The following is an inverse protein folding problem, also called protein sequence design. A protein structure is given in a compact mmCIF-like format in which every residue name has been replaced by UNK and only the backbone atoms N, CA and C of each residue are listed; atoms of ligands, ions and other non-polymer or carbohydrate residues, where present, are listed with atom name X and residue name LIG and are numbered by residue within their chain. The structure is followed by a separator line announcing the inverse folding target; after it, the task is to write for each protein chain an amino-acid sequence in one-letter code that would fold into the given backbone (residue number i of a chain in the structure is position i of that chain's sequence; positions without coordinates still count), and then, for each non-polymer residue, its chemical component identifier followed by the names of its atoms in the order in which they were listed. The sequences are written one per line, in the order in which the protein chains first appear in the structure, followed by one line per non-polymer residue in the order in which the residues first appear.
data_IF_959779452538
#
_entry.id   IF_959779452538
#
_cell.length_a   1.000
_cell.length_b   1.000
_cell.length_c   1.000
_cell.angle_alpha   90.00
_cell.angle_beta   90.00
_cell.angle_gamma   90.00
#
_symmetry.space_group_name_H-M   'P 1'
#
loop_
_entity.id
_entity.type
_entity.pdbx_description
1 polymer ?
#
# COMPACT_ATOMS: atom_id res chain seq x y z
N UNK A 1 -19.66 9.51 0.49
CA UNK A 1 -18.60 9.68 1.30
C UNK A 1 -17.51 8.87 1.41
N UNK A 2 -16.60 8.85 0.89
CA UNK A 2 -15.48 7.97 0.37
C UNK A 2 -14.21 7.55 0.98
N UNK A 3 -15.05 7.23 2.49
CA UNK A 3 -13.47 7.01 3.52
C UNK A 3 -13.63 5.74 4.00
N UNK A 4 -12.37 5.07 3.62
CA UNK A 4 -12.41 3.39 3.94
C UNK A 4 -11.63 3.64 5.71
N UNK A 5 -12.74 3.09 6.80
CA UNK A 5 -12.08 3.10 8.05
C UNK A 5 -11.82 1.73 8.43
N UNK A 6 -12.08 0.23 7.50
CA UNK A 6 -12.14 -0.94 7.99
C UNK A 6 -10.39 -1.40 7.76
N UNK A 7 -9.85 -1.88 9.03
CA UNK A 7 -8.42 -2.03 8.75
C UNK A 7 -8.29 -3.47 7.91
N UNK A 8 -8.93 -4.42 8.11
CA UNK A 8 -8.98 -5.23 6.91
C UNK A 8 -9.26 -4.85 5.63
N UNK A 9 -10.26 -4.01 5.35
CA UNK A 9 -10.47 -4.00 3.47
C UNK A 9 -8.93 -3.03 3.70
N UNK A 10 -8.45 -2.20 4.46
CA UNK A 10 -7.04 -1.77 4.05
C UNK A 10 -5.64 -2.49 3.89
N UNK A 11 -5.91 -3.58 4.43
CA UNK A 11 -4.69 -4.71 4.69
C UNK A 11 -4.75 -5.37 3.17
N UNK A 12 -6.15 -5.64 2.52
CA UNK A 12 -6.33 -6.75 1.69
C UNK A 12 -6.00 -5.46 0.48
N UNK A 13 -5.89 -4.80 0.46
CA UNK A 13 -5.65 -3.10 -0.61
C UNK A 13 -4.01 -3.39 -0.80
N UNK A 14 -3.15 -3.27 0.25
CA UNK A 14 -1.92 -2.95 0.51
C UNK A 14 -1.71 -4.38 -0.05
N UNK A 15 -2.32 -5.33 0.31
CA UNK A 15 -1.30 -7.02 0.12
C UNK A 15 -1.80 -7.13 -1.62
N UNK A 16 -2.79 -6.88 -2.28
CA UNK A 16 -3.24 -6.73 -3.42
C UNK A 16 -1.99 -5.86 -4.62
N UNK A 17 -1.95 -4.23 -3.80
CA UNK A 17 -1.21 -3.83 -4.06
C UNK A 17 0.68 -4.45 -4.93
N UNK A 18 1.10 -4.75 -3.67
CA UNK A 18 2.52 -5.62 -3.50
C UNK A 18 2.21 -6.74 -4.31
N UNK A 19 1.14 -7.66 -4.15
CA UNK A 19 1.05 -8.88 -5.41
C UNK A 19 1.07 -8.35 -6.63
N UNK A 20 0.56 -7.30 -7.19
CA UNK A 20 0.56 -6.75 -8.64
C UNK A 20 1.94 -6.02 -8.74
N UNK A 21 2.41 -5.31 -7.81
CA UNK A 21 3.48 -4.96 -8.18
C UNK A 21 4.66 -6.24 -8.32
N UNK A 22 4.83 -6.94 -7.60
CA UNK A 22 5.68 -7.71 -7.41
C UNK A 22 5.45 -9.20 -9.27
N UNK A 23 4.00 -9.11 -9.25
CA UNK A 23 4.08 -10.18 -10.14
C UNK A 23 4.38 -8.89 -11.85
N UNK A 24 4.22 -7.68 -11.64
CA UNK A 24 4.20 -6.93 -12.91
C UNK A 24 5.50 -6.00 -13.28
N UNK A 25 6.35 -5.98 -12.01
CA UNK A 25 7.71 -5.27 -12.23
C UNK A 25 8.86 -6.49 -11.83
N UNK A 26 9.49 -7.02 -13.04
CA UNK A 26 11.12 -7.76 -12.73
C UNK A 26 11.51 -7.41 -11.92
N UNK A 27 11.91 -8.60 -10.99
CA UNK A 27 13.64 -7.97 -10.15
C UNK A 27 13.01 -7.02 -9.00
N UNK A 28 11.81 -6.92 -9.21
CA UNK A 28 11.08 -5.84 -7.32
C UNK A 28 11.21 -6.73 -6.38
N UNK A 29 11.79 -6.20 -5.37
CA UNK A 29 11.33 -7.23 -4.20
C UNK A 29 10.47 -5.44 -2.84
N UNK A 30 9.76 -6.29 -2.39
CA UNK A 30 9.26 -5.22 -1.05
C UNK A 30 10.44 -5.50 0.23
N UNK A 31 10.84 -3.78 -0.25
CA UNK A 31 11.68 -3.70 0.84
C UNK A 31 11.32 -3.45 2.61
N UNK A 32 9.65 -2.82 2.66
CA UNK A 32 8.94 -2.79 4.02
C UNK A 32 7.56 -1.46 3.47
N UNK A 33 6.87 -1.85 4.27
CA UNK A 33 5.53 -1.21 4.37
C UNK A 33 5.38 -0.32 5.49
N UNK A 34 4.31 1.03 5.20
CA UNK A 34 4.09 1.68 6.63
C UNK A 34 2.67 1.91 6.39
N UNK A 35 1.91 2.46 7.64
CA UNK A 35 0.94 3.62 6.99
C UNK A 35 1.57 5.05 6.92
N UNK A 36 1.36 5.78 6.26
CA UNK A 36 1.58 7.20 5.92
C UNK A 36 1.69 7.92 7.30
N UNK A 37 2.29 8.84 7.81
CA UNK A 37 2.12 9.76 8.94
C UNK A 37 1.03 10.62 8.59
N UNK A 38 1.24 10.96 7.31
CA UNK A 38 0.09 12.02 7.23
C UNK A 38 -1.31 11.62 6.57
N UNK A 39 -2.67 11.99 6.69
CA UNK A 39 -3.83 11.52 6.75
C UNK A 39 -3.59 12.12 4.80
N UNK A 40 -4.06 11.39 4.03
CA UNK A 40 -5.21 11.89 3.22
C UNK A 40 -5.93 12.97 2.88
N UNK A 41 -6.51 13.29 1.47
CA UNK A 41 -7.82 14.27 1.29
C UNK A 41 -8.68 13.36 1.76
N UNK A 42 -9.46 14.41 2.68
CA UNK A 42 -10.62 13.73 3.05
C UNK A 42 -10.55 12.43 4.62
N UNK A 43 -9.81 12.59 4.89
CA UNK A 43 -8.99 11.71 6.01
C UNK A 43 -8.91 10.35 5.85
N UNK A 44 -8.69 9.97 4.54
CA UNK A 44 -8.38 8.19 4.33
C UNK A 44 -6.73 8.33 4.70
N UNK A 45 -6.85 6.77 4.96
CA UNK A 45 -5.30 6.35 6.01
C UNK A 45 -4.86 5.83 4.40
N UNK A 46 -3.63 7.07 4.30
CA UNK A 46 -2.71 6.30 3.24
C UNK A 46 -1.50 5.64 3.96
N UNK A 47 -0.76 4.87 2.80
CA UNK A 47 -0.13 3.48 3.20
C UNK A 47 1.29 4.30 2.04
N UNK A 48 2.78 4.03 2.66
CA UNK A 48 4.09 3.72 1.73
C UNK A 48 4.41 2.34 1.53
N UNK A 49 4.74 2.48 0.45
CA UNK A 49 5.47 0.90 -0.06
C UNK A 49 6.42 0.78 -0.44
N UNK A 50 7.92 0.27 0.10
CA UNK A 50 9.33 0.52 -0.44
C UNK A 50 9.23 -0.35 -1.64
N UNK A 51 9.95 -0.06 -2.45
CA UNK A 51 10.09 -1.43 -3.45
C UNK A 51 11.52 -1.35 -4.28
N UNK A 52 12.03 -2.59 -4.36
CA UNK A 52 13.70 -2.39 -4.98
C UNK A 52 13.42 -3.18 -6.21
N UNK A 53 14.29 -2.37 -7.04
CA UNK A 53 14.70 -3.04 -8.27
C UNK A 53 15.94 -3.78 -8.49
N UNK A 54 15.94 -5.01 -8.79
CA UNK A 54 17.79 -5.33 -8.52
C UNK A 54 18.12 -5.82 -10.35
#
# INVERSE_FOLDING_TARGET
KGIIKDSGIHKRIVEGIIHFSLTHLPNASLIGQMSSPIKGTDGNQEFLLGLKKF
#
